data_IF_656272665651
#
_entry.id   IF_656272665651
#
_cell.length_a   1.000
_cell.length_b   1.000
_cell.length_c   1.000
_cell.angle_alpha   90.00
_cell.angle_beta   90.00
_cell.angle_gamma   90.00
#
_symmetry.space_group_name_H-M   'P 1'
#
loop_
_entity.id
_entity.type
_entity.pdbx_description
1 polymer ?
#
# COMPACT_ATOMS: atom_id res chain seq x y z
N UNK A 1 -40.84 -16.90 31.68
CA UNK A 1 -41.07 -15.85 31.17
C UNK A 1 -39.99 -15.19 31.11
N UNK A 2 -38.59 -15.27 31.02
CA UNK A 2 -37.57 -14.44 31.53
C UNK A 2 -37.06 -13.79 30.19
N UNK A 3 -37.19 -12.29 29.86
CA UNK A 3 -36.43 -11.74 28.85
C UNK A 3 -35.88 -10.65 29.69
N UNK A 4 -34.73 -11.01 29.49
CA UNK A 4 -33.61 -10.11 30.34
C UNK A 4 -31.87 -10.04 29.49
N UNK A 5 -32.14 -8.58 28.78
CA UNK A 5 -30.43 -7.92 28.60
C UNK A 5 -31.17 -6.68 28.18
N UNK A 6 -30.12 -5.88 29.00
CA UNK A 6 -29.49 -5.43 28.25
C UNK A 6 -27.88 -4.54 28.97
N UNK A 7 -26.59 -4.49 28.12
CA UNK A 7 -25.85 -4.00 28.57
C UNK A 7 -24.98 -3.98 29.73
N UNK A 8 -23.40 -3.88 29.50
CA UNK A 8 -22.44 -3.87 29.73
C UNK A 8 -21.21 -4.01 28.28
N UNK A 9 -20.97 -2.66 27.98
CA UNK A 9 -20.14 -2.67 27.07
C UNK A 9 -18.50 -2.31 27.84
N UNK A 10 -18.24 -3.33 28.01
CA UNK A 10 -16.57 -2.64 28.43
C UNK A 10 -15.85 -2.18 27.24
N UNK A 11 -15.02 -1.14 27.37
CA UNK A 11 -14.09 -0.32 26.07
C UNK A 11 -13.08 -1.70 25.95
N UNK A 12 -13.39 -2.23 25.36
CA UNK A 12 -12.75 -3.68 25.26
C UNK A 12 -10.98 -2.75 23.74
N UNK A 13 -9.90 -2.93 24.35
CA UNK A 13 -8.62 -2.76 24.32
C UNK A 13 -8.60 -2.53 22.64
N UNK A 14 -8.23 -1.49 22.28
CA UNK A 14 -7.55 -1.24 20.39
C UNK A 14 -7.12 -3.19 19.62
N UNK A 15 -8.49 -3.15 18.99
CA UNK A 15 -8.19 -4.56 18.14
C UNK A 15 -6.69 -4.42 17.56
N UNK A 16 -5.98 -5.36 17.97
CA UNK A 16 -4.70 -5.32 17.02
C UNK A 16 -5.22 -5.68 15.06
N UNK A 17 -4.66 -4.22 14.73
CA UNK A 17 -5.09 -4.09 13.10
C UNK A 17 -4.43 -5.20 12.71
N UNK A 18 -5.09 -6.51 12.26
CA UNK A 18 -4.72 -7.33 11.48
C UNK A 18 -3.55 -7.21 10.61
N UNK A 19 -1.94 -6.59 11.23
CA UNK A 19 -1.37 -6.48 9.90
C UNK A 19 -0.40 -7.58 9.11
N UNK A 20 -1.66 -8.66 8.92
CA UNK A 20 -1.41 -9.72 8.04
C UNK A 20 -1.87 -8.97 6.49
N UNK A 21 -3.24 -8.38 6.72
CA UNK A 21 -4.48 -7.67 5.78
C UNK A 21 -2.99 -6.81 5.22
N UNK A 22 -2.44 -5.77 5.95
CA UNK A 22 -1.64 -5.04 5.54
C UNK A 22 0.00 -5.01 4.31
N UNK A 23 0.40 -6.91 4.62
CA UNK A 23 0.75 -7.26 3.57
C UNK A 23 0.89 -7.24 2.61
N UNK A 24 -0.39 -8.10 2.57
CA UNK A 24 -1.76 -8.68 1.47
C UNK A 24 -1.71 -7.74 0.59
N UNK A 25 -2.34 -6.37 1.36
CA UNK A 25 -2.90 -5.60 0.09
C UNK A 25 -1.73 -4.51 -0.43
N UNK A 26 -0.21 -4.32 0.53
CA UNK A 26 1.02 -3.90 -0.47
C UNK A 26 1.51 -5.02 -1.31
N UNK A 27 1.09 -6.26 -1.41
CA UNK A 27 1.95 -6.95 -2.42
C UNK A 27 0.52 -6.24 -3.70
N UNK A 28 -0.68 -6.65 -3.81
CA UNK A 28 -1.55 -6.44 -4.53
C UNK A 28 -1.30 -4.56 -4.74
N UNK A 29 -1.18 -3.85 -4.30
CA UNK A 29 -0.70 -2.46 -4.92
C UNK A 29 0.33 -2.32 -5.49
N UNK A 30 1.39 -3.09 -5.17
CA UNK A 30 2.42 -2.92 -5.82
C UNK A 30 2.32 -3.71 -7.29
N UNK A 31 2.20 -4.68 -7.36
CA UNK A 31 1.62 -5.56 -8.59
C UNK A 31 0.61 -4.38 -9.70
N UNK A 32 -0.84 -3.94 -9.10
CA UNK A 32 -1.55 -2.67 -9.46
C UNK A 32 -0.82 -1.86 -10.47
N UNK A 33 0.24 -1.56 -9.60
CA UNK A 33 1.03 0.24 -10.04
C UNK A 33 1.86 -0.91 -10.98
N UNK A 34 2.77 -1.59 -10.76
CA UNK A 34 4.02 -2.86 -11.74
C UNK A 34 3.13 -2.80 -12.92
N UNK A 35 1.93 -3.11 -12.69
CA UNK A 35 1.09 -3.38 -14.53
C UNK A 35 0.68 -2.57 -14.88
N UNK A 36 0.34 -0.88 -14.38
CA UNK A 36 0.60 0.25 -14.70
C UNK A 36 1.23 1.17 -15.46
N UNK A 37 0.78 1.42 -17.01
CA UNK A 37 1.17 1.86 -18.13
C UNK A 37 1.77 3.27 -17.87
N UNK A 38 1.67 3.99 -16.31
CA UNK A 38 2.24 5.46 -16.14
C UNK A 38 3.53 4.93 -15.50
N UNK A 39 3.37 3.44 -14.47
CA UNK A 39 4.68 3.17 -13.52
C UNK A 39 5.61 3.00 -15.11
N UNK A 40 4.95 1.91 -15.62
CA UNK A 40 6.29 1.66 -16.89
C UNK A 40 6.72 2.41 -17.85
N UNK A 41 6.26 3.63 -18.01
CA UNK A 41 6.53 4.51 -18.80
C UNK A 41 7.98 5.63 -18.06
N UNK A 42 7.31 5.66 -16.51
CA UNK A 42 8.52 6.33 -15.35
C UNK A 42 9.14 5.48 -15.41
N UNK A 43 9.66 3.83 -15.11
CA UNK A 43 10.91 3.36 -15.10
C UNK A 43 11.53 3.13 -16.50
N UNK A 44 11.28 3.82 -17.35
CA UNK A 44 11.91 4.11 -18.55
C UNK A 44 12.72 5.47 -18.66
N UNK A 45 12.12 6.51 -18.41
CA UNK A 45 12.31 7.52 -17.83
C UNK A 45 13.70 7.86 -17.04
N UNK A 46 13.34 6.92 -16.21
CA UNK A 46 14.37 6.87 -15.12
C UNK A 46 15.56 5.68 -14.97
N UNK A 47 15.42 4.86 -16.08
CA UNK A 47 16.36 4.01 -16.57
C UNK A 47 16.77 2.97 -15.61
N UNK A 48 15.61 2.45 -14.65
CA UNK A 48 15.56 1.57 -13.95
C UNK A 48 15.67 0.16 -14.26
N UNK A 49 15.34 -0.04 -15.67
CA UNK A 49 15.74 -1.04 -16.53
C UNK A 49 17.21 -1.48 -16.83
N UNK A 50 18.07 -0.51 -16.53
CA UNK A 50 19.41 -0.51 -16.26
C UNK A 50 19.85 -1.82 -15.44
N UNK A 51 20.42 -3.05 -15.77
CA UNK A 51 21.08 -3.82 -14.53
C UNK A 51 21.92 -3.72 -13.57
N UNK A 52 22.33 -2.51 -13.84
CA UNK A 52 22.99 -1.28 -12.13
C UNK A 52 22.24 -1.20 -11.44
N UNK A 53 20.60 -0.85 -11.77
CA UNK A 53 20.01 -0.37 -10.71
C UNK A 53 19.19 -1.59 -10.14
N UNK A 54 19.95 -2.14 -8.88
CA UNK A 54 19.53 -2.99 -8.08
C UNK A 54 18.26 -3.25 -7.13
N UNK A 55 17.62 -1.74 -7.68
CA UNK A 55 17.01 -1.55 -6.72
C UNK A 55 15.45 -1.83 -6.91
N UNK A 56 14.91 -2.78 -5.83
CA UNK A 56 13.88 -3.21 -5.62
C UNK A 56 12.83 -2.43 -6.06
N UNK A 57 11.54 -3.69 -6.47
CA UNK A 57 10.01 -2.92 -7.46
C UNK A 57 9.21 -1.94 -6.15
N UNK A 58 9.65 -2.11 -4.83
CA UNK A 58 9.01 -1.87 -3.74
C UNK A 58 9.93 0.04 -3.55
N UNK A 59 11.10 -0.55 -3.62
CA UNK A 59 11.66 0.97 -3.98
C UNK A 59 11.23 1.87 -4.90
N UNK A 60 11.12 1.31 -6.11
CA UNK A 60 10.44 1.83 -7.33
C UNK A 60 9.15 2.22 -7.38
N UNK A 61 8.10 1.68 -7.13
CA UNK A 61 6.84 1.95 -6.59
C UNK A 61 6.81 3.29 -5.33
N UNK A 62 7.58 3.12 -4.52
CA UNK A 62 7.80 4.07 -3.29
C UNK A 62 7.97 5.23 -4.21
N UNK A 63 9.20 5.62 -4.76
CA UNK A 63 9.76 6.83 -5.61
C UNK A 63 8.57 7.19 -6.70
N UNK A 64 7.70 6.08 -7.23
CA UNK A 64 6.81 6.65 -8.33
C UNK A 64 5.58 7.36 -7.07
N UNK A 65 5.11 6.57 -6.50
CA UNK A 65 4.04 7.52 -5.59
C UNK A 65 4.38 8.99 -5.11
N UNK A 66 5.58 8.53 -4.65
CA UNK A 66 6.14 9.94 -4.09
C UNK A 66 6.05 11.09 -4.74
N UNK A 67 6.84 10.75 -6.13
CA UNK A 67 6.79 12.30 -7.12
C UNK A 67 5.34 12.14 -7.65
N UNK A 68 4.56 11.34 -7.97
CA UNK A 68 3.22 11.66 -8.10
C UNK A 68 1.90 12.08 -7.27
N UNK A 69 2.24 12.03 -6.02
CA UNK A 69 1.96 12.69 -4.66
C UNK A 69 2.27 14.05 -4.53
N UNK A 70 3.65 14.48 -4.87
CA UNK A 70 4.04 16.04 -5.23
C UNK A 70 3.32 16.79 -6.09
N UNK A 71 3.22 15.89 -7.31
CA UNK A 71 2.83 16.81 -8.46
C UNK A 71 1.07 16.85 -8.32
N UNK A 72 0.51 16.30 -7.10
CA UNK A 72 -0.68 16.92 -6.76
C UNK A 72 -1.07 17.28 -5.63
N UNK A 73 0.11 17.81 -4.94
CA UNK A 73 0.05 18.67 -3.99
C UNK A 73 0.47 20.22 -3.92
N UNK A 74 0.10 20.66 -5.78
CA UNK A 74 0.32 21.86 -5.88
C UNK A 74 -0.80 22.50 -6.43
#
# INVERSE_FOLDING_TARGET
>A
MANALPIAQEPQAAEPIELCDDSQIWENLKEAIGASSGFQRWQLELNFESPQATVSIDQQVRCYLRETLETLAY
#
